data_IF_202027080460
#
_entry.id   IF_202027080460
#
_cell.length_a   1.000
_cell.length_b   1.000
_cell.length_c   1.000
_cell.angle_alpha   90.00
_cell.angle_beta   90.00
_cell.angle_gamma   90.00
#
_symmetry.space_group_name_H-M   'P 1'
#
loop_
_entity.id
_entity.type
_entity.pdbx_description
1 polymer ?
#
# COMPACT_ATOMS: atom_id res chain seq x y z
N UNK A 1 13.08 7.33 4.51
CA UNK A 1 12.36 7.71 3.37
C UNK A 1 11.03 8.39 4.44
N UNK A 2 10.90 9.87 3.87
CA UNK A 2 9.49 10.24 4.75
C UNK A 2 9.31 10.90 5.66
N UNK A 3 10.62 11.44 6.44
CA UNK A 3 10.91 12.05 7.56
C UNK A 3 9.98 13.37 7.70
N UNK A 4 9.34 13.56 8.78
CA UNK A 4 8.66 14.43 9.31
C UNK A 4 7.15 14.80 9.39
N UNK A 5 6.61 15.77 9.59
CA UNK A 5 5.29 15.55 9.75
C UNK A 5 4.51 15.04 8.39
N UNK A 6 4.46 13.51 8.37
CA UNK A 6 3.77 12.83 7.19
C UNK A 6 2.41 13.81 7.09
N UNK A 7 2.26 14.60 6.12
CA UNK A 7 1.22 14.95 5.15
C UNK A 7 0.64 14.04 4.54
N UNK A 8 -0.55 13.32 4.81
CA UNK A 8 -1.30 12.31 3.51
C UNK A 8 -1.04 12.31 2.27
N UNK A 9 -0.65 13.97 1.90
CA UNK A 9 -0.85 14.38 0.68
C UNK A 9 0.96 14.12 0.23
N UNK A 10 1.78 13.45 0.50
CA UNK A 10 3.36 12.93 0.01
C UNK A 10 3.08 11.46 -0.66
N UNK A 11 2.12 10.93 0.18
CA UNK A 11 2.20 9.75 -0.67
C UNK A 11 0.76 9.65 -2.02
N UNK A 12 0.24 10.65 -1.80
CA UNK A 12 -0.99 11.13 -3.45
C UNK A 12 0.08 11.31 -4.14
N UNK A 13 1.07 12.51 -3.83
CA UNK A 13 1.81 13.20 -4.75
C UNK A 13 2.30 11.94 -5.48
N UNK A 14 3.02 11.07 -4.96
CA UNK A 14 3.83 10.08 -5.45
C UNK A 14 3.07 8.74 -6.35
N UNK A 15 2.16 8.64 -6.07
CA UNK A 15 1.03 7.89 -6.56
C UNK A 15 0.70 8.66 -7.58
N UNK A 16 0.13 9.62 -8.14
CA UNK A 16 -0.37 10.77 -8.98
C UNK A 16 0.75 10.53 -10.39
N UNK A 17 2.38 10.50 -9.35
CA UNK A 17 3.12 10.26 -10.27
C UNK A 17 2.91 9.32 -11.41
N UNK A 18 2.67 8.38 -10.72
CA UNK A 18 2.72 7.27 -11.35
C UNK A 18 3.67 5.73 -10.68
N UNK A 19 4.22 6.57 -9.16
CA UNK A 19 4.87 5.42 -8.75
C UNK A 19 4.19 4.08 -8.42
N UNK A 20 4.47 2.96 -8.01
CA UNK A 20 3.45 2.19 -7.57
C UNK A 20 4.40 1.57 -6.29
N UNK A 21 5.62 1.57 -6.61
CA UNK A 21 6.37 1.21 -5.12
C UNK A 21 7.82 1.87 -4.82
N UNK A 22 7.85 2.26 -3.44
CA UNK A 22 8.99 2.47 -3.07
C UNK A 22 9.98 1.76 -2.46
N UNK A 23 11.48 1.50 -2.64
CA UNK A 23 12.49 0.86 -2.13
C UNK A 23 13.39 1.85 -1.26
N UNK A 24 13.40 1.78 -0.02
CA UNK A 24 14.56 2.30 0.77
C UNK A 24 14.91 1.63 2.26
N UNK A 25 16.46 2.40 2.68
CA UNK A 25 16.26 1.16 4.24
C UNK A 25 15.51 1.57 5.37
N UNK A 26 14.67 2.68 5.05
CA UNK A 26 13.62 2.89 6.30
C UNK A 26 12.97 3.86 6.38
N UNK A 27 11.78 3.46 6.48
CA UNK A 27 10.41 4.93 6.51
C UNK A 27 10.10 5.36 7.54
N UNK A 28 9.45 6.62 7.21
CA UNK A 28 8.89 7.30 8.83
C UNK A 28 7.69 6.45 9.05
N UNK A 29 7.01 5.81 10.40
CA UNK A 29 6.45 5.29 10.43
C UNK A 29 4.83 5.51 9.99
N UNK A 30 4.27 7.05 9.93
CA UNK A 30 3.53 7.70 9.45
C UNK A 30 3.17 7.27 7.74
N UNK A 31 4.42 8.02 7.35
CA UNK A 31 4.34 7.46 6.13
C UNK A 31 4.00 6.38 5.24
N UNK A 32 5.09 5.26 5.90
CA UNK A 32 4.86 3.78 5.97
C UNK A 32 3.47 3.49 5.63
N UNK A 33 2.60 3.94 6.65
CA UNK A 33 1.52 3.19 7.19
C UNK A 33 0.45 3.83 5.91
N UNK A 34 0.67 5.65 5.60
CA UNK A 34 0.12 6.26 4.83
C UNK A 34 0.09 5.40 3.17
N UNK A 35 0.97 5.25 2.87
CA UNK A 35 1.65 4.51 1.41
C UNK A 35 0.36 3.38 1.25
N UNK A 36 0.61 2.15 1.98
CA UNK A 36 -0.70 1.06 2.12
C UNK A 36 -2.04 1.91 1.79
N UNK A 37 -2.35 2.55 2.41
CA UNK A 37 -3.87 3.10 2.68
C UNK A 37 -4.10 3.80 1.06
N UNK A 38 -2.95 4.20 0.27
CA UNK A 38 -2.91 4.81 -0.82
C UNK A 38 -2.73 3.79 -1.90
N UNK A 39 -3.04 2.70 -1.65
CA UNK A 39 -2.10 1.43 -2.89
C UNK A 39 -0.56 1.54 -3.40
N UNK A 40 0.57 2.26 -2.92
CA UNK A 40 1.57 2.28 -2.61
C UNK A 40 2.20 1.29 -1.95
N UNK A 41 3.49 0.77 -2.48
CA UNK A 41 4.03 -0.93 -1.58
C UNK A 41 5.48 0.43 -1.38
N UNK A 42 5.40 0.20 -0.09
CA UNK A 42 7.15 0.82 0.50
C UNK A 42 7.69 -0.53 0.82
N UNK A 43 9.09 -0.77 0.18
CA UNK A 43 9.61 -1.73 0.37
C UNK A 43 11.40 -1.53 1.41
N UNK A 44 11.41 -2.37 2.28
CA UNK A 44 12.51 -2.09 2.98
C UNK A 44 13.29 -2.96 2.87
N UNK A 45 14.48 -3.01 2.39
CA UNK A 45 15.41 -3.78 1.68
C UNK A 45 16.85 -3.10 3.00
N UNK A 46 18.25 -3.71 3.26
CA UNK A 46 19.13 -3.96 3.96
C UNK A 46 19.61 -2.36 3.16
N UNK A 47 20.88 -1.24 3.65
CA UNK A 47 21.34 -0.19 3.31
C UNK A 47 22.19 -0.79 1.69
N UNK A 48 23.12 -1.94 2.13
CA UNK A 48 23.88 -1.77 1.27
C UNK A 48 22.77 -2.58 0.14
N UNK A 49 21.90 -3.59 0.05
CA UNK A 49 21.15 -3.65 -1.24
C UNK A 49 20.84 -2.37 -1.97
N UNK A 50 19.83 -1.81 -1.22
CA UNK A 50 19.80 -0.13 -1.71
C UNK A 50 21.02 0.57 -2.86
N UNK A 51 21.89 0.26 -1.81
CA UNK A 51 23.39 1.07 -2.79
C UNK A 51 24.21 0.54 -3.49
N UNK A 52 23.90 -0.38 -3.71
CA UNK A 52 23.40 -1.57 -4.81
C UNK A 52 23.04 -1.35 -5.78
N UNK A 53 21.57 -1.53 -5.62
CA UNK A 53 20.68 -0.94 -6.87
C UNK A 53 21.13 0.57 -7.24
N UNK A 54 21.19 1.38 -6.37
CA UNK A 54 21.45 2.75 -7.25
C UNK A 54 22.55 2.97 -7.82
N UNK A 55 23.86 1.73 -7.58
CA UNK A 55 24.92 1.86 -8.59
C UNK A 55 24.83 1.80 -9.74
N UNK A 56 24.08 0.26 -9.69
CA UNK A 56 23.28 -0.28 -11.29
C UNK A 56 22.51 1.18 -11.80
N UNK A 57 21.67 1.51 -11.46
CA UNK A 57 20.70 2.71 -12.10
C UNK A 57 21.83 3.63 -12.69
N UNK A 58 22.61 4.07 -12.21
CA UNK A 58 23.56 5.09 -12.51
C UNK A 58 24.41 4.16 -13.59
N UNK A 59 24.93 3.01 -13.77
CA UNK A 59 25.69 2.22 -14.45
C UNK A 59 25.28 1.96 -15.92
N UNK A 60 23.38 1.45 -16.01
CA UNK A 60 22.69 1.31 -16.62
C UNK A 60 21.62 2.22 -17.11
N UNK A 61 21.67 2.63 -18.28
CA UNK A 61 20.31 3.85 -18.14
C UNK A 61 19.39 3.02 -18.68
N UNK A 62 18.62 3.38 -18.50
CA UNK A 62 17.22 2.02 -18.66
C UNK A 62 17.23 1.12 -17.66
N UNK A 63 17.87 1.03 -16.48
CA UNK A 63 17.80 0.35 -15.69
C UNK A 63 16.20 -0.48 -15.26
N UNK A 64 15.76 -1.50 -15.55
CA UNK A 64 14.82 -2.43 -15.14
C UNK A 64 14.32 -3.24 -13.81
N UNK A 65 13.39 -2.85 -13.06
CA UNK A 65 13.59 -3.96 -11.91
C UNK A 65 12.03 -4.35 -11.66
N UNK A 66 11.59 -5.65 -11.75
CA UNK A 66 10.43 -6.26 -11.11
C UNK A 66 9.94 -6.56 -9.71
N UNK A 67 8.83 -6.76 -9.39
CA UNK A 67 8.37 -6.30 -8.18
C UNK A 67 7.75 -7.45 -8.15
N UNK A 68 7.96 -8.38 -7.57
CA UNK A 68 6.65 -9.53 -7.50
C UNK A 68 5.91 -9.60 -5.37
N UNK A 69 4.77 -8.67 -5.59
CA UNK A 69 4.32 -8.76 -4.64
C UNK A 69 3.77 -10.14 -3.79
N UNK A 70 3.42 -11.19 -4.87
CA UNK A 70 3.16 -12.38 -4.60
C UNK A 70 3.89 -13.02 -3.93
N UNK A 71 4.90 -13.18 -4.89
CA UNK A 71 6.46 -14.26 -4.41
C UNK A 71 7.30 -12.96 -3.18
N UNK A 72 6.98 -11.85 -2.98
CA UNK A 72 7.82 -10.67 -1.93
C UNK A 72 8.84 -10.74 -2.38
N UNK A 73 9.25 -10.61 -3.68
CA UNK A 73 10.47 -10.69 -4.27
C UNK A 73 11.21 -9.60 -4.97
N UNK A 74 12.03 -8.09 -5.22
CA UNK A 74 12.47 -7.61 -6.28
C UNK A 74 13.48 -8.16 -7.12
N UNK A 75 12.82 -8.42 -8.06
CA UNK A 75 13.68 -9.45 -9.34
C UNK A 75 15.04 -8.54 -10.08
N UNK A 76 16.14 -7.96 -10.75
CA UNK A 76 16.73 -7.81 -10.61
C UNK A 76 16.74 -8.26 -12.37
N UNK A 77 17.59 -7.47 -13.46
CA UNK A 77 17.26 -7.59 -14.42
C UNK A 77 18.76 -9.45 -15.16
N UNK A 78 18.99 -9.50 -13.95
CA UNK A 78 20.20 -10.84 -13.89
C UNK A 78 19.41 -12.04 -13.27
N UNK A 79 18.37 -11.59 -13.17
CA UNK A 79 17.64 -12.45 -12.12
C UNK A 79 17.54 -12.87 -11.16
N UNK A 80 18.23 -12.08 -10.41
CA UNK A 80 18.68 -12.39 -8.73
C UNK A 80 17.28 -11.80 -7.81
N UNK A 81 17.43 -12.53 -7.17
CA UNK A 81 15.54 -11.91 -6.36
C UNK A 81 16.23 -11.13 -4.72
N UNK A 82 16.10 -10.47 -4.56
CA UNK A 82 15.72 -9.77 -3.28
C UNK A 82 14.72 -9.79 -2.37
N UNK A 83 14.63 -10.41 -1.18
CA UNK A 83 13.32 -10.90 -0.72
C UNK A 83 13.05 -9.69 0.24
N UNK A 84 11.67 -9.33 0.14
CA UNK A 84 11.23 -8.85 1.22
C UNK A 84 10.01 -8.93 1.71
N UNK A 85 9.48 -8.37 3.48
CA UNK A 85 8.33 -8.71 3.76
C UNK A 85 7.23 -7.49 3.68
N UNK A 86 5.97 -8.20 3.84
CA UNK A 86 5.11 -6.97 3.61
C UNK A 86 3.69 -7.92 4.81
N UNK A 87 3.40 -7.43 5.57
CA UNK A 87 2.13 -8.12 6.51
C UNK A 87 1.26 -8.38 5.61
N UNK A 88 0.56 -9.90 5.76
CA UNK A 88 -0.49 -10.45 5.22
C UNK A 88 -2.01 -9.90 4.48
N UNK A 89 -1.86 -8.74 5.48
CA UNK A 89 -3.10 -8.13 5.31
C UNK A 89 -3.01 -7.42 4.25
N UNK A 90 -2.00 -6.32 4.78
CA UNK A 90 -1.41 -5.34 3.92
C UNK A 90 -1.30 -5.87 2.49
N UNK A 91 -0.50 -6.99 1.92
CA UNK A 91 -0.53 -7.29 0.81
C UNK A 91 -1.93 -7.85 0.00
N UNK A 92 -2.67 -8.56 0.98
CA UNK A 92 -4.00 -8.83 0.16
C UNK A 92 -4.74 -7.49 -0.42
N UNK A 93 -4.50 -6.45 0.53
CA UNK A 93 -5.65 -4.87 0.58
C UNK A 93 -4.37 -4.84 -0.97
N UNK A 94 -3.30 -4.61 -1.03
CA UNK A 94 -2.62 -4.23 -2.44
C UNK A 94 -2.90 -5.02 -3.33
N UNK A 95 -2.84 -6.48 -3.23
CA UNK A 95 -2.87 -7.14 -4.64
C UNK A 95 -4.74 -7.37 -4.99
N UNK A 96 -5.31 -7.07 -3.94
CA UNK A 96 -7.05 -6.42 -4.49
C UNK A 96 -7.33 -5.19 -5.04
N UNK A 97 -7.17 -4.61 -5.03
CA UNK A 97 -6.84 -2.90 -4.68
C UNK A 97 -7.55 -2.17 -3.87
N UNK A 98 -7.62 -3.00 -2.51
CA UNK A 98 -8.50 -2.44 -1.90
C UNK A 98 -8.18 -1.64 -0.78
N UNK A 99 -8.79 -0.52 -0.31
CA UNK A 99 -9.03 0.03 0.40
C UNK A 99 -9.69 0.44 1.31
N UNK A 100 -9.69 0.98 2.62
CA UNK A 100 -10.81 1.20 3.62
C UNK A 100 -12.09 1.41 3.37
N UNK A 101 -12.35 2.03 2.48
CA UNK A 101 -13.54 2.22 1.83
C UNK A 101 -14.38 0.44 1.45
N UNK A 102 -13.34 0.29 0.01
CA UNK A 102 -13.28 -1.07 -0.43
C UNK A 102 -13.64 -2.33 0.69
N UNK A 103 -12.97 -1.97 1.43
CA UNK A 103 -13.15 -3.08 2.68
C UNK A 103 -14.52 -2.98 3.11
N UNK A 104 -15.28 -2.05 3.56
CA UNK A 104 -16.14 -1.77 4.35
C UNK A 104 -17.34 -2.46 3.61
N UNK A 105 -17.26 -1.84 2.35
CA UNK A 105 -18.00 -2.09 1.08
C UNK A 105 -18.19 -3.55 0.63
N UNK A 106 -17.51 -4.73 1.14
CA UNK A 106 -18.00 -6.21 1.45
C UNK A 106 -18.67 -6.25 1.97
N UNK A 107 -19.19 -6.00 3.38
CA UNK A 107 -19.83 -5.75 4.48
C UNK A 107 -21.31 -5.24 4.01
N UNK A 108 -21.71 -4.67 2.78
CA UNK A 108 -22.63 -3.77 2.27
C UNK A 108 -24.30 -4.32 2.67
N UNK A 109 -23.94 -5.88 2.14
CA UNK A 109 -25.29 -6.29 2.48
C UNK A 109 -25.88 -7.13 3.92
N UNK A 110 -24.51 -7.14 4.78
CA UNK A 110 -24.84 -7.06 5.99
C UNK A 110 -25.24 -5.73 7.07
N UNK A 111 -24.33 -4.85 6.47
CA UNK A 111 -24.83 -3.63 6.86
C UNK A 111 -26.16 -2.88 6.09
N UNK A 112 -26.75 -3.00 5.00
CA UNK A 112 -28.40 -2.88 5.18
C UNK A 112 -28.99 -3.89 5.85
N UNK A 113 -28.70 -5.59 6.07
CA UNK A 113 -29.40 -5.79 6.57
C UNK A 113 -29.42 -5.52 8.57
N UNK A 114 -28.64 -5.45 8.56
CA UNK A 114 -28.55 -4.96 9.92
C UNK A 114 -29.21 -3.34 10.40
N UNK A 115 -29.12 -2.11 9.33
CA UNK A 115 -29.85 -1.58 8.86
C UNK A 115 -31.49 -1.46 8.86
N UNK A 116 -31.63 -2.64 8.24
CA UNK A 116 -32.99 -2.68 7.80
C UNK A 116 -33.53 -3.33 9.35
N UNK A 117 -33.22 -4.22 10.00
CA UNK A 117 -33.81 -4.96 11.30
C UNK A 117 -33.48 -4.37 12.55
N UNK A 118 -32.43 -2.80 12.51
CA UNK A 118 -32.37 -1.56 13.71
C UNK A 118 -33.47 -0.93 13.17
N UNK A 119 -34.05 -0.36 12.19
CA UNK A 119 -34.96 0.24 11.55
C UNK A 119 -37.08 -0.29 12.34
N UNK A 120 -36.76 -1.64 12.29
CA UNK A 120 -38.00 -2.56 12.78
C UNK A 120 -37.88 -2.50 14.26
N UNK A 121 -36.59 -2.62 14.72
CA UNK A 121 -36.44 -2.92 16.80
C UNK A 121 -36.63 -1.04 17.26
N UNK A 122 -36.34 0.02 16.17
CA UNK A 122 -36.34 1.02 17.00
C UNK A 122 -36.69 2.19 16.05
N UNK A 123 -38.55 2.07 15.43
CA UNK A 123 -38.85 2.88 14.51
C UNK A 123 -38.54 4.43 15.16
N UNK A 124 -38.53 4.63 16.15
CA UNK A 124 -38.09 6.57 15.88
C UNK A 124 -36.54 6.69 15.60
N UNK A 125 -36.24 5.93 14.99
CA UNK A 125 -34.77 6.39 14.09
C UNK A 125 -34.99 6.45 13.24
N UNK A 126 -36.46 5.95 12.10
CA UNK A 126 -36.94 6.40 10.68
C UNK A 126 -37.27 8.13 10.59
N UNK A 127 -37.45 8.69 12.14
CA UNK A 127 -37.57 10.13 11.60
C UNK A 127 -36.60 10.68 10.62
N UNK A 128 -36.68 10.68 9.63
CA UNK A 128 -35.60 11.92 8.22
C UNK A 128 -36.64 13.47 8.69
N UNK A 129 -35.91 14.35 9.01
CA UNK A 129 -36.22 15.44 9.02
C UNK A 129 -35.97 16.44 7.44
#
# INVERSE_FOLDING_TARGET
>A
FGCGSSREHAPWAIDQYGFRALIAPSYADIFFNNCFKNGLLPIVLPEAQVSALFNEVTAFVGYELTIDLERQVVVKPDGTELPFDVQPFRKFCLLNGFDDIGLTLRHADKIRAFEAQRLLQKPWLAHTI
#
